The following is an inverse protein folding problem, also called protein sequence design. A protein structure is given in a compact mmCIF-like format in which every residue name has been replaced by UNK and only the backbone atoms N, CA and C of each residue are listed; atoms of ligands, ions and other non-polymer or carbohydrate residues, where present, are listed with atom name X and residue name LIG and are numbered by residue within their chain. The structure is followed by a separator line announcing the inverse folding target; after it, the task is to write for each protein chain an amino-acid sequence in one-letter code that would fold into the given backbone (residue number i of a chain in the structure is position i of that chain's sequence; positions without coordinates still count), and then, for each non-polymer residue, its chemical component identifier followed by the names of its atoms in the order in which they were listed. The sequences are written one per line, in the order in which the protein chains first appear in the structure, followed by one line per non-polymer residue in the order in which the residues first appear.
data_IF_985425761063
#
_entry.id   IF_985425761063
#
_cell.length_a   1.000
_cell.length_b   1.000
_cell.length_c   1.000
_cell.angle_alpha   90.00
_cell.angle_beta   90.00
_cell.angle_gamma   90.00
#
_symmetry.space_group_name_H-M   'P 1'
#
loop_
_entity.id
_entity.type
_entity.pdbx_description
1 polymer ?
#
# COMPACT_ATOMS: atom_id res chain seq x y z
N UNK A 1 -0.90 -19.67 -23.65
CA UNK A 1 -1.84 -18.71 -23.81
C UNK A 1 -1.76 -17.92 -23.18
N UNK A 2 -1.52 -16.34 -23.19
CA UNK A 2 -1.33 -15.33 -22.20
C UNK A 2 -2.61 -15.03 -21.99
N UNK A 3 -3.07 -15.18 -20.51
CA UNK A 3 -4.47 -14.66 -20.30
C UNK A 3 -4.38 -13.57 -19.65
N UNK A 4 -5.36 -12.73 -20.61
CA UNK A 4 -5.10 -10.78 -21.16
C UNK A 4 -5.97 -10.57 -19.75
N UNK A 5 -5.91 -9.73 -19.20
CA UNK A 5 -6.95 -8.70 -18.32
C UNK A 5 -6.42 -7.39 -18.58
N UNK A 6 -8.27 -6.74 -18.90
CA UNK A 6 -8.51 -5.63 -19.25
C UNK A 6 -7.33 -4.09 -18.10
N UNK A 7 -6.40 -3.68 -18.56
CA UNK A 7 -5.94 -2.59 -17.65
C UNK A 7 -6.21 -1.73 -16.91
N UNK A 8 -7.88 -1.13 -17.28
CA UNK A 8 -8.49 -0.22 -16.73
C UNK A 8 -9.17 -1.07 -15.33
N UNK A 9 -9.63 -1.80 -15.54
CA UNK A 9 -9.97 -2.66 -14.41
C UNK A 9 -9.03 -2.98 -13.15
N UNK A 10 -8.12 -3.69 -13.87
CA UNK A 10 -7.08 -3.99 -12.77
C UNK A 10 -6.47 -2.94 -11.80
N UNK A 11 -5.87 -1.56 -12.56
CA UNK A 11 -5.75 -0.63 -12.46
C UNK A 11 -6.60 0.11 -10.98
N UNK A 12 -8.07 0.31 -11.04
CA UNK A 12 -9.21 0.51 -10.63
C UNK A 12 -9.13 -0.36 -9.29
N UNK A 13 -9.11 -2.13 -9.54
CA UNK A 13 -8.62 -2.35 -7.93
C UNK A 13 -8.13 -2.35 -7.12
N UNK A 14 -6.53 -2.02 -7.76
CA UNK A 14 -5.57 -1.99 -7.32
C UNK A 14 -5.49 -0.24 -6.25
N UNK A 15 -6.06 0.39 -6.97
CA UNK A 15 -6.34 1.79 -6.28
C UNK A 15 -6.96 1.47 -5.20
N UNK A 16 -8.70 1.00 -5.52
CA UNK A 16 -9.55 0.68 -4.26
C UNK A 16 -8.61 -0.18 -3.20
N UNK A 17 -7.92 -1.07 -3.43
CA UNK A 17 -7.12 -1.83 -2.58
C UNK A 17 -5.98 -1.10 -1.71
N UNK A 18 -5.35 -0.49 -2.41
CA UNK A 18 -4.37 0.85 -1.20
C UNK A 18 -4.89 1.61 -1.22
N UNK A 19 -6.61 1.93 -1.26
CA UNK A 19 -6.86 3.71 -0.62
C UNK A 19 -7.70 3.02 0.22
N UNK A 20 -8.37 1.62 0.52
CA UNK A 20 -9.22 1.27 1.04
C UNK A 20 -8.48 0.51 2.63
N UNK A 21 -7.19 0.12 1.97
CA UNK A 21 -6.40 -0.67 3.18
C UNK A 21 -5.71 0.69 4.16
N UNK A 22 -5.01 1.67 3.15
CA UNK A 22 -4.45 2.69 3.48
C UNK A 22 -5.92 3.13 4.88
N UNK A 23 -6.50 3.81 4.11
CA UNK A 23 -7.49 4.77 4.83
C UNK A 23 -8.41 3.89 6.05
N UNK A 24 -8.35 2.99 6.12
CA UNK A 24 -8.96 1.76 7.55
C UNK A 24 -7.42 2.01 8.29
N UNK A 25 -6.26 2.08 8.22
CA UNK A 25 -5.24 2.02 9.06
C UNK A 25 -5.02 3.52 9.53
N UNK A 26 -5.10 4.71 8.56
CA UNK A 26 -5.01 6.09 8.76
C UNK A 26 -6.03 6.20 9.41
N UNK A 27 -7.44 5.88 9.68
CA UNK A 27 -8.62 6.30 10.79
C UNK A 27 -8.22 5.27 12.04
N UNK A 28 -7.68 4.42 12.04
CA UNK A 28 -7.16 3.62 13.28
C UNK A 28 -6.36 4.62 13.42
N UNK A 29 -5.33 4.59 13.31
CA UNK A 29 -4.18 5.42 13.72
C UNK A 29 -4.55 6.80 14.16
N UNK A 30 -5.62 7.35 13.72
CA UNK A 30 -5.86 9.18 14.45
C UNK A 30 -6.91 8.44 15.73
N UNK A 31 -7.89 7.40 15.54
CA UNK A 31 -8.48 7.16 17.15
C UNK A 31 -7.30 7.41 18.11
N UNK A 32 -6.37 6.19 17.81
CA UNK A 32 -5.34 5.80 19.16
C UNK A 32 -4.55 7.11 19.17
N UNK A 33 -4.21 8.20 18.25
CA UNK A 33 -3.56 9.11 18.38
C UNK A 33 -4.28 10.28 19.51
N UNK A 34 -5.27 10.56 19.19
CA UNK A 34 -6.50 11.35 19.97
C UNK A 34 -6.58 11.06 21.40
N UNK A 35 -6.73 9.87 21.71
CA UNK A 35 -6.99 8.98 22.70
C UNK A 35 -5.54 8.73 23.32
N UNK A 36 -4.72 9.52 22.49
CA UNK A 36 -3.17 9.56 23.78
C UNK A 36 -2.74 7.97 23.95
N UNK A 37 -2.75 7.37 23.40
CA UNK A 37 -2.10 6.11 23.07
C UNK A 37 -0.78 5.98 22.34
N UNK A 38 0.12 6.75 21.82
CA UNK A 38 1.73 7.41 21.63
C UNK A 38 2.32 8.33 22.28
N UNK A 39 1.01 8.91 23.46
CA UNK A 39 1.92 10.57 23.68
C UNK A 39 2.95 9.69 24.66
N UNK A 40 4.28 10.56 24.62
CA UNK A 40 4.35 12.58 23.82
C UNK A 40 4.50 11.71 22.33
N UNK A 41 4.90 10.57 21.83
CA UNK A 41 5.50 10.29 20.44
C UNK A 41 4.61 10.19 19.25
N UNK A 42 3.67 10.69 19.56
CA UNK A 42 2.78 10.28 18.51
C UNK A 42 3.20 11.01 17.46
N UNK A 43 4.06 11.76 16.91
CA UNK A 43 5.02 12.26 15.92
C UNK A 43 5.76 10.93 14.84
N UNK A 44 6.24 10.37 15.98
CA UNK A 44 7.20 9.05 15.72
C UNK A 44 6.59 8.19 14.88
N UNK A 45 5.12 8.17 15.48
CA UNK A 45 3.71 6.55 14.52
C UNK A 45 3.70 7.12 13.29
N UNK A 46 3.40 8.87 13.17
CA UNK A 46 3.13 9.56 11.89
C UNK A 46 4.35 9.44 10.88
N UNK A 47 5.77 9.57 11.43
CA UNK A 47 6.96 9.64 10.83
C UNK A 47 7.60 7.78 10.15
N UNK A 48 6.33 7.40 10.42
CA UNK A 48 6.78 5.55 10.40
C UNK A 48 5.68 4.95 9.22
N UNK A 49 4.42 5.82 9.44
CA UNK A 49 3.03 5.40 8.55
C UNK A 49 3.27 6.28 7.29
N UNK A 50 3.68 7.43 7.31
CA UNK A 50 2.80 8.45 6.05
C UNK A 50 4.44 7.45 4.94
N UNK A 51 5.44 7.25 5.30
CA UNK A 51 6.43 7.23 4.35
C UNK A 51 6.35 5.58 3.72
N UNK A 52 5.43 4.50 4.11
CA UNK A 52 4.69 3.31 3.61
C UNK A 52 3.57 3.26 2.73
N UNK A 53 2.98 4.66 3.06
CA UNK A 53 1.88 4.56 2.41
C UNK A 53 2.08 5.88 1.12
N UNK A 54 2.92 6.73 1.16
CA UNK A 54 2.81 7.80 0.02
C UNK A 54 3.52 7.57 -0.83
N UNK A 55 4.54 6.90 -1.36
CA UNK A 55 4.95 6.82 -2.65
C UNK A 55 3.86 5.82 -3.40
N UNK A 56 3.23 5.01 -2.64
CA UNK A 56 2.45 4.00 -3.60
C UNK A 56 1.31 4.44 -3.66
N UNK A 57 0.32 5.67 -3.05
CA UNK A 57 -0.73 6.33 -3.21
C UNK A 57 -0.64 7.64 -4.60
N UNK A 58 0.93 8.07 -4.14
CA UNK A 58 0.83 9.20 -5.29
C UNK A 58 1.00 8.37 -6.57
N UNK A 59 1.83 7.49 -6.95
CA UNK A 59 1.96 6.78 -8.20
C UNK A 59 0.63 6.26 -8.82
N UNK A 60 -0.38 5.85 -7.82
CA UNK A 60 -1.64 5.40 -7.95
C UNK A 60 -2.37 6.62 -8.66
N UNK A 61 -2.31 7.57 -7.47
CA UNK A 61 -3.14 9.20 -8.50
C UNK A 61 -2.11 9.41 -9.57
N UNK A 62 -1.48 9.81 -9.46
CA UNK A 62 -0.86 9.84 -10.62
C UNK A 62 -1.18 9.17 -12.41
N UNK A 63 -1.56 7.82 -12.09
CA UNK A 63 -2.15 7.01 -12.96
C UNK A 63 -3.44 7.51 -13.59
N UNK A 64 -4.10 7.36 -12.60
CA UNK A 64 -5.36 7.26 -12.74
C UNK A 64 -6.06 9.20 -13.17
N UNK A 65 -4.85 9.69 -12.64
CA UNK A 65 -5.10 11.17 -13.56
C UNK A 65 -4.36 11.01 -14.94
N UNK A 66 -3.59 10.77 -15.29
CA UNK A 66 -3.49 10.07 -16.74
C UNK A 66 -4.00 9.49 -17.71
N UNK A 67 -4.71 8.80 -17.15
CA UNK A 67 -5.91 7.80 -17.47
C UNK A 67 -7.25 8.95 -17.49
N UNK A 68 -7.43 9.54 -16.54
CA UNK A 68 -8.58 10.51 -16.56
C UNK A 68 -8.14 11.64 -18.11
N UNK A 69 -7.23 12.13 -17.96
CA UNK A 69 -6.83 13.18 -18.97
C UNK A 69 -6.50 12.53 -20.47
N UNK A 70 -6.34 11.16 -21.06
CA UNK A 70 -6.63 10.45 -21.90
C UNK A 70 -5.28 10.35 -22.32
N UNK A 71 -4.24 11.12 -21.52
CA UNK A 71 -2.79 10.83 -21.69
C UNK A 71 -1.94 9.36 -21.95
N UNK A 72 -2.91 8.10 -21.00
CA UNK A 72 -2.50 7.13 -20.74
C UNK A 72 -2.47 6.14 -22.61
N UNK A 73 -1.45 5.62 -22.66
CA UNK A 73 -1.57 5.10 -23.95
C UNK A 73 -1.60 3.60 -24.15
N UNK A 74 -2.95 3.04 -23.37
CA UNK A 74 -2.66 1.69 -23.50
C UNK A 74 -4.51 1.17 -22.27
N UNK A 75 -5.47 1.21 -23.43
CA UNK A 75 -6.49 0.22 -22.98
C UNK A 75 -6.02 -0.81 -23.55
N UNK A 76 -4.70 -1.73 -23.59
CA UNK A 76 -4.22 -2.59 -24.01
C UNK A 76 -4.26 -3.64 -22.68
N UNK A 77 -4.52 -4.91 -22.79
CA UNK A 77 -4.50 -6.30 -21.73
C UNK A 77 -3.32 -6.32 -21.07
N UNK A 78 -3.19 -6.74 -19.79
CA UNK A 78 -1.94 -6.68 -18.44
C UNK A 78 -1.77 -8.59 -18.37
N UNK A 79 -0.94 -8.99 -18.41
CA UNK A 79 -0.45 -10.54 -18.03
C UNK A 79 -1.24 -10.56 -17.35
N UNK A 80 -2.26 -11.60 -16.83
CA UNK A 80 -2.68 -12.07 -15.18
C UNK A 80 -1.88 -12.55 -14.60
N UNK A 81 -0.85 -13.19 -14.50
CA UNK A 81 0.28 -13.42 -13.49
C UNK A 81 0.28 -12.09 -12.90
N UNK A 82 1.39 -10.82 -13.83
CA UNK A 82 1.30 -9.63 -13.38
C UNK A 82 0.64 -9.38 -12.78
N UNK A 83 -0.57 -9.21 -13.11
CA UNK A 83 -1.93 -8.30 -12.13
C UNK A 83 -1.96 -9.36 -10.84
N UNK A 84 -2.13 -10.12 -11.17
CA UNK A 84 -2.06 -10.91 -9.50
C UNK A 84 -1.13 -11.55 -8.78
N UNK A 85 0.45 -10.81 -9.39
CA UNK A 85 1.01 -11.02 -8.37
C UNK A 85 1.72 -9.84 -7.71
N UNK A 86 1.27 -8.56 -8.00
CA UNK A 86 0.81 -7.00 -7.95
C UNK A 86 -0.16 -6.97 -6.83
N UNK A 87 -1.31 -7.32 -6.88
CA UNK A 87 -2.01 -7.60 -6.37
C UNK A 87 -2.21 -8.04 -4.51
N UNK A 88 -1.66 -9.34 -5.07
CA UNK A 88 -1.51 -10.52 -4.23
C UNK A 88 -0.34 -9.81 -2.74
N UNK A 89 0.85 -9.33 -3.72
CA UNK A 89 2.06 -8.19 -2.94
C UNK A 89 1.39 -7.28 -1.95
N UNK A 90 0.46 -6.28 -2.67
CA UNK A 90 -0.24 -5.49 -2.25
C UNK A 90 -1.26 -6.05 -1.25
N UNK A 91 -2.08 -6.66 -1.39
CA UNK A 91 -3.00 -6.95 0.09
C UNK A 91 -1.60 -7.66 1.18
N UNK A 92 -0.96 -8.50 0.88
CA UNK A 92 -0.53 -8.88 1.53
C UNK A 92 0.60 -7.82 2.37
N UNK A 93 1.32 -6.81 2.01
CA UNK A 93 1.98 -6.11 2.43
C UNK A 93 0.99 -5.07 3.13
N UNK A 94 -0.53 -4.70 2.58
CA UNK A 94 -1.35 -3.81 3.60
C UNK A 94 -1.21 -4.57 4.83
N UNK A 95 -1.66 -5.87 5.04
CA UNK A 95 -1.61 -7.17 5.72
C UNK A 95 -0.70 -6.56 7.10
N UNK A 96 0.22 -6.68 6.56
CA UNK A 96 1.61 -6.87 7.13
C UNK A 96 1.98 -5.44 7.88
N UNK A 97 1.52 -4.13 7.03
CA UNK A 97 1.41 -2.66 7.95
C UNK A 97 0.53 -2.95 8.73
N UNK A 98 -0.54 -3.18 8.55
CA UNK A 98 -1.54 -2.99 9.82
C UNK A 98 -1.23 -4.44 11.17
N UNK A 99 -0.84 -5.53 10.91
CA UNK A 99 -0.02 -6.19 12.44
C UNK A 99 0.22 -5.35 13.43
N UNK A 100 1.61 -5.00 13.59
CA UNK A 100 1.96 -4.07 14.40
C UNK A 100 1.03 -3.18 14.73
N UNK A 101 -0.12 -2.68 14.20
CA UNK A 101 -1.63 -1.99 14.60
C UNK A 101 -2.27 -2.35 15.70
N UNK A 102 -2.56 -3.75 14.90
CA UNK A 102 -3.63 -4.86 15.15
C UNK A 102 -2.64 -5.53 16.95
N UNK A 103 -1.88 -5.84 16.91
CA UNK A 103 -1.05 -6.61 18.30
C UNK A 103 -0.67 -5.84 18.85
N UNK A 104 -0.39 -4.16 18.83
CA UNK A 104 0.03 -3.34 19.96
C UNK A 104 -0.64 -3.66 20.81
N UNK A 105 -2.28 -3.67 21.17
CA UNK A 105 -3.09 -4.04 22.38
C UNK A 105 -2.77 -5.37 23.18
N UNK A 106 -2.61 -6.42 22.72
CA UNK A 106 -1.99 -7.89 22.66
C UNK A 106 -0.08 -8.07 23.37
N UNK A 107 0.74 -7.19 23.07
CA UNK A 107 1.81 -7.38 23.31
C UNK A 107 2.35 -6.54 24.36
N UNK A 108 3.25 -7.30 25.23
CA UNK A 108 3.42 -6.33 26.41
C UNK A 108 4.87 -5.73 25.88
N UNK A 109 4.90 -5.53 24.64
CA UNK A 109 6.05 -4.83 24.00
C UNK A 109 5.33 -2.88 23.98
N UNK A 110 5.98 -1.72 23.96
CA UNK A 110 5.25 -0.56 24.11
C UNK A 110 5.18 -0.27 22.01
N UNK A 111 4.08 -0.11 21.90
CA UNK A 111 3.46 0.03 20.58
C UNK A 111 4.56 0.92 19.58
N UNK A 112 4.66 1.97 19.67
CA UNK A 112 6.28 2.26 19.10
C UNK A 112 7.02 1.16 18.51
N UNK A 113 7.50 0.68 19.18
CA UNK A 113 8.98 -0.55 19.03
C UNK A 113 8.72 -1.46 18.63
N UNK A 114 7.06 -1.88 18.42
CA UNK A 114 6.70 -2.80 17.42
C UNK A 114 6.80 -2.06 15.87
N UNK A 115 6.21 -1.01 15.99
CA UNK A 115 6.45 -0.09 14.31
C UNK A 115 7.72 -0.06 13.86
N UNK A 116 8.30 -0.10 14.79
CA UNK A 116 9.83 0.96 14.70
C UNK A 116 10.38 -0.54 14.14
N UNK A 117 10.28 -1.74 14.88
CA UNK A 117 11.11 -3.22 14.57
C UNK A 117 10.46 -3.43 13.05
N UNK A 118 9.14 -3.69 13.04
CA UNK A 118 8.41 -3.76 11.57
C UNK A 118 9.02 -3.36 10.41
N UNK A 119 10.21 -1.66 10.46
CA UNK A 119 10.31 -1.36 9.18
C UNK A 119 11.48 -2.01 8.66
N UNK A 120 12.10 -3.15 9.54
CA UNK A 120 13.26 -4.29 8.57
C UNK A 120 12.72 -5.27 7.82
N UNK A 121 11.45 -5.09 7.61
CA UNK A 121 10.93 -6.10 6.94
C UNK A 121 9.75 -5.63 5.75
N UNK A 122 9.12 -5.05 6.73
CA UNK A 122 8.40 -3.37 5.86
C UNK A 122 9.37 -3.31 4.43
N UNK A 123 10.61 -2.71 4.67
CA UNK A 123 10.93 -1.82 3.37
C UNK A 123 11.46 -2.70 2.39
N UNK A 124 12.39 -3.74 2.64
CA UNK A 124 11.97 -4.73 1.67
C UNK A 124 10.80 -5.33 0.72
N UNK A 125 10.24 -5.66 1.41
CA UNK A 125 8.82 -5.50 1.07
C UNK A 125 7.92 -4.68 0.30
N UNK A 126 8.33 -3.13 0.76
CA UNK A 126 8.02 -2.47 -0.24
C UNK A 126 8.60 -2.18 -1.37
N UNK A 127 10.05 -2.34 -1.37
CA UNK A 127 10.98 -2.78 -2.82
C UNK A 127 9.88 -3.63 -3.85
N UNK A 128 9.55 -4.75 -3.18
CA UNK A 128 9.47 -5.64 -3.97
C UNK A 128 7.61 -5.34 -4.63
N UNK A 129 6.94 -4.83 -3.45
CA UNK A 129 5.82 -4.03 -4.00
C UNK A 129 6.24 -2.82 -5.33
N UNK A 130 6.65 -2.30 -4.76
CA UNK A 130 7.00 -1.04 -5.72
C UNK A 130 7.44 -1.72 -7.15
N UNK A 131 8.25 -2.80 -6.98
CA UNK A 131 8.89 -3.20 -8.28
C UNK A 131 7.80 -3.88 -9.26
N UNK A 132 7.01 -4.70 -8.67
CA UNK A 132 5.66 -4.98 -8.95
C UNK A 132 4.92 -4.36 -9.87
N UNK A 133 4.39 -3.11 -8.69
CA UNK A 133 3.87 -1.89 -9.75
C UNK A 133 4.46 -1.27 -10.83
N UNK A 134 5.69 -1.05 -10.35
CA UNK A 134 6.44 -0.91 -11.67
C UNK A 134 6.71 -1.45 -13.15
N UNK A 135 6.36 -2.80 -12.52
CA UNK A 135 6.09 -4.09 -13.97
C UNK A 135 4.88 -3.98 -14.46
N UNK A 136 3.98 -3.53 -13.99
CA UNK A 136 2.70 -3.69 -14.05
C UNK A 136 2.61 -2.54 -14.74
N UNK A 137 3.00 -1.62 -14.15
CA UNK A 137 2.69 -0.26 -15.26
C UNK A 137 3.46 0.16 -16.17
N UNK A 138 5.08 -0.53 -16.88
CA UNK A 138 5.47 -0.40 -17.63
C UNK A 138 5.30 -1.92 -18.62
N UNK A 139 4.61 -2.43 -18.33
CA UNK A 139 4.03 -3.77 -19.14
C UNK A 139 2.61 -2.95 -19.90
N UNK A 140 3.51 -2.74 -21.17
CA UNK A 140 2.84 -2.69 -22.45
C UNK A 140 1.99 -3.82 -22.90
N UNK A 141 1.30 -4.88 -22.71
CA UNK A 141 0.64 -5.99 -23.70
C UNK A 141 0.11 -5.25 -25.00
#
# INVERSE_FOLDING_TARGET
MANLVRSDKAKKYLAVVWFVGAGILFVILVLQSTVGVYSPKTEDVWNWFLPIFTPTLTLIIGILVSDALGKSQGTGNVDRFIYRLTLSLSVIYILMVGLPIFIAPFSALPPLKLMESSRLWLVPFQGLVSASLGAFFVNKG
#
